data_IF_002342111422
#
_entry.id   IF_002342111422
#
_cell.length_a   1.000
_cell.length_b   1.000
_cell.length_c   1.000
_cell.angle_alpha   90.00
_cell.angle_beta   90.00
_cell.angle_gamma   90.00
#
_symmetry.space_group_name_H-M   'P 1'
#
loop_
_entity.id
_entity.type
_entity.pdbx_description
1 polymer ?
#
# COMPACT_ATOMS: atom_id res chain seq x y z
N UNK A 1 15.72 15.88 6.56
CA UNK A 1 14.67 16.05 7.27
C UNK A 1 14.33 14.34 7.58
N UNK A 2 13.85 13.55 8.01
CA UNK A 2 13.29 12.33 8.32
C UNK A 2 11.96 12.72 7.89
N UNK A 3 11.02 11.55 7.46
CA UNK A 3 9.21 11.63 8.00
C UNK A 3 9.08 12.25 9.35
N UNK A 4 9.21 11.73 10.59
CA UNK A 4 9.41 12.26 11.93
C UNK A 4 9.02 13.84 11.97
N UNK A 5 10.34 14.33 11.33
CA UNK A 5 10.81 15.87 11.70
C UNK A 5 9.76 16.19 11.30
N UNK A 6 8.92 15.85 9.90
CA UNK A 6 8.22 16.93 8.89
C UNK A 6 7.08 16.96 9.96
N UNK A 7 6.23 15.80 10.37
CA UNK A 7 5.45 15.56 11.04
C UNK A 7 5.20 16.86 12.46
N UNK A 8 6.45 16.76 13.27
CA UNK A 8 6.52 17.50 14.08
C UNK A 8 6.84 18.67 13.67
N UNK A 9 7.48 19.24 12.74
CA UNK A 9 7.74 20.58 12.33
C UNK A 9 6.18 21.02 11.78
N UNK A 10 5.07 20.24 11.06
CA UNK A 10 3.81 20.54 10.72
C UNK A 10 2.98 20.54 11.85
N UNK A 11 3.23 20.11 13.04
CA UNK A 11 2.67 20.09 14.34
C UNK A 11 2.65 21.34 14.87
N UNK A 12 4.01 21.65 15.04
CA UNK A 12 4.24 22.32 15.86
C UNK A 12 4.01 24.12 15.14
N UNK A 13 3.97 24.31 14.19
CA UNK A 13 3.48 24.95 12.98
C UNK A 13 1.91 25.54 13.62
N UNK A 14 1.15 24.43 13.57
CA UNK A 14 -0.31 24.47 13.13
C UNK A 14 -0.95 24.66 14.71
N UNK A 15 0.11 24.29 15.63
CA UNK A 15 -0.59 24.08 16.99
C UNK A 15 -0.05 26.37 17.77
N UNK A 16 0.89 27.14 16.44
CA UNK A 16 1.03 28.05 17.23
C UNK A 16 0.45 29.27 16.54
N UNK A 17 -0.50 28.74 15.35
CA UNK A 17 -1.49 29.58 14.81
C UNK A 17 -0.72 30.81 14.08
N UNK A 18 0.35 30.36 13.38
CA UNK A 18 1.29 31.23 12.39
C UNK A 18 0.28 31.62 11.70
N UNK A 19 0.08 33.22 10.90
CA UNK A 19 -0.10 33.54 9.69
C UNK A 19 0.16 32.71 8.37
N UNK A 20 1.37 32.14 8.53
CA UNK A 20 1.76 31.54 7.04
C UNK A 20 2.17 29.95 7.52
N UNK A 21 1.37 28.98 7.17
CA UNK A 21 1.63 27.45 6.77
C UNK A 21 2.78 27.34 5.64
N UNK A 22 3.66 26.85 5.75
CA UNK A 22 4.92 26.38 4.67
C UNK A 22 4.68 25.41 3.95
N UNK A 23 4.58 25.33 2.59
CA UNK A 23 4.61 23.93 1.93
C UNK A 23 4.77 22.84 2.34
N UNK A 24 3.93 22.10 2.76
CA UNK A 24 4.47 20.87 3.50
C UNK A 24 3.68 19.88 2.37
N UNK A 25 4.19 18.32 2.34
CA UNK A 25 4.23 17.55 1.69
C UNK A 25 2.70 16.71 1.96
N UNK A 26 2.49 16.43 0.78
CA UNK A 26 0.56 16.23 1.11
C UNK A 26 0.46 14.93 1.45
N UNK A 27 1.61 14.37 2.01
CA UNK A 27 1.45 12.75 2.08
C UNK A 27 1.67 13.04 3.97
N UNK A 28 2.06 13.97 4.56
CA UNK A 28 2.70 14.74 6.26
C UNK A 28 1.23 15.51 6.68
N UNK A 29 0.40 16.16 5.70
CA UNK A 29 -0.83 16.59 5.86
C UNK A 29 -1.78 15.70 5.99
N UNK A 30 -1.92 15.04 4.96
CA UNK A 30 -2.93 13.94 5.12
C UNK A 30 -2.69 12.55 6.14
N UNK A 31 -1.77 12.69 6.41
CA UNK A 31 -1.33 11.47 7.50
C UNK A 31 -2.02 11.56 8.85
N UNK A 32 -1.70 13.56 9.03
CA UNK A 32 -2.23 13.52 10.29
C UNK A 32 -3.71 14.00 9.94
N UNK A 33 -3.74 15.00 8.67
CA UNK A 33 -5.45 15.17 9.19
C UNK A 33 -6.66 13.56 8.91
N UNK A 34 -6.11 12.62 8.71
CA UNK A 34 -7.23 11.10 7.88
C UNK A 34 -6.68 10.18 9.03
N UNK A 35 -5.13 10.00 9.49
CA UNK A 35 -4.90 9.32 10.09
C UNK A 35 -5.21 9.69 11.63
N UNK A 36 -4.45 10.72 12.10
CA UNK A 36 -3.76 11.30 13.60
C UNK A 36 -2.90 10.81 13.76
N UNK A 37 -2.67 11.77 15.09
CA UNK A 37 -1.31 11.30 15.55
C UNK A 37 -1.07 9.94 15.79
N UNK A 38 -1.86 9.15 16.72
CA UNK A 38 -2.12 8.35 17.73
C UNK A 38 -1.96 6.67 16.93
N UNK A 39 -2.43 6.65 15.12
CA UNK A 39 -2.53 5.95 14.58
C UNK A 39 -0.86 6.23 13.67
N UNK A 40 0.07 7.66 13.75
CA UNK A 40 1.21 7.69 12.81
C UNK A 40 1.86 6.78 13.77
N UNK A 41 1.68 7.11 15.08
CA UNK A 41 2.82 6.67 16.52
C UNK A 41 2.62 4.93 16.17
N UNK A 42 1.57 4.47 15.74
CA UNK A 42 1.46 3.12 16.23
C UNK A 42 2.12 2.73 14.99
N UNK A 43 2.58 3.30 13.13
CA UNK A 43 2.60 2.59 12.63
C UNK A 43 4.44 3.29 12.82
N UNK A 44 5.27 3.64 13.96
CA UNK A 44 6.24 4.14 14.00
C UNK A 44 6.79 5.11 13.07
N UNK A 45 5.96 6.09 12.13
CA UNK A 45 6.50 6.65 11.47
C UNK A 45 7.32 5.85 10.17
N UNK A 46 6.54 4.86 10.01
CA UNK A 46 7.04 4.03 9.07
C UNK A 46 6.36 4.81 7.50
N UNK A 47 6.98 5.59 6.71
CA UNK A 47 6.22 6.38 5.11
C UNK A 47 5.49 5.38 4.50
N UNK A 48 6.08 3.41 4.52
CA UNK A 48 5.37 2.88 3.58
C UNK A 48 4.07 2.87 4.15
N UNK A 49 4.04 2.17 5.50
CA UNK A 49 3.20 1.74 6.30
C UNK A 49 1.57 2.98 6.05
N UNK A 50 2.14 3.93 6.64
CA UNK A 50 1.44 5.15 7.26
C UNK A 50 0.82 5.48 5.18
N UNK A 51 1.16 5.34 4.01
CA UNK A 51 0.85 5.36 2.39
C UNK A 51 -0.10 4.73 2.67
N UNK A 52 -0.26 3.22 2.96
CA UNK A 52 -1.09 1.60 3.09
C UNK A 52 -2.01 2.18 3.89
N UNK A 53 -2.41 2.97 5.34
CA UNK A 53 -3.16 3.33 6.22
C UNK A 53 -4.13 4.25 5.29
N UNK A 54 -3.39 5.19 4.82
CA UNK A 54 -4.15 6.43 3.79
C UNK A 54 -5.11 5.63 2.72
N UNK A 55 -4.55 4.72 2.19
CA UNK A 55 -5.14 3.94 0.99
C UNK A 55 -6.43 3.02 1.96
N UNK A 56 -5.72 2.68 2.71
CA UNK A 56 -6.98 1.72 3.38
C UNK A 56 -8.28 2.78 3.78
N UNK A 57 -8.16 3.95 4.62
CA UNK A 57 -9.00 4.80 4.57
C UNK A 57 -9.76 5.99 3.51
N UNK A 58 -9.05 5.50 2.71
CA UNK A 58 -9.33 7.34 1.43
C UNK A 58 -10.57 6.35 0.67
N UNK A 59 -11.17 7.34 0.17
CA UNK A 59 -12.74 7.03 -0.83
C UNK A 59 -12.35 6.29 -2.00
N UNK A 60 -11.59 5.87 -2.57
CA UNK A 60 -11.02 4.73 -3.12
C UNK A 60 -12.08 3.56 -3.13
N UNK A 61 -12.00 3.50 -4.66
CA UNK A 61 -13.38 2.07 -4.91
C UNK A 61 -12.19 0.94 -4.32
N UNK A 62 -13.50 -0.18 -3.65
CA UNK A 62 -12.57 -1.91 -2.97
C UNK A 62 -11.25 -2.38 -4.17
N UNK A 63 -11.76 -2.17 -5.51
CA UNK A 63 -11.00 -2.89 -6.20
C UNK A 63 -9.65 -1.62 -6.45
N UNK A 64 -9.93 -0.53 -6.41
CA UNK A 64 -9.01 0.66 -6.82
C UNK A 64 -7.78 0.54 -5.66
N UNK A 65 -8.35 0.09 -4.29
CA UNK A 65 -7.74 0.01 -2.53
C UNK A 65 -6.60 -1.13 -2.84
N UNK A 66 -7.24 -2.54 -2.78
CA UNK A 66 -6.62 -3.94 -3.38
C UNK A 66 -5.68 -3.32 -4.54
N UNK A 67 -5.70 -2.71 -5.70
CA UNK A 67 -4.66 -2.37 -6.41
C UNK A 67 -3.32 -1.48 -5.96
N UNK A 68 -3.87 -0.75 -5.46
CA UNK A 68 -2.67 0.93 -5.05
C UNK A 68 -1.87 -0.23 -3.84
N UNK A 69 -3.00 -1.46 -3.14
CA UNK A 69 -1.98 -1.18 -2.06
C UNK A 69 -1.12 -2.64 -2.53
N UNK A 70 -1.20 -3.70 -3.43
CA UNK A 70 -0.50 -4.59 -3.95
C UNK A 70 0.73 -3.90 -5.06
N UNK A 71 0.58 -2.90 -5.32
CA UNK A 71 1.81 -1.78 -5.67
C UNK A 71 2.39 -1.49 -4.53
N UNK A 72 1.92 -1.24 -3.60
CA UNK A 72 2.67 -0.53 -1.91
C UNK A 72 3.53 -1.99 -1.53
N UNK A 73 2.71 -3.49 -2.14
CA UNK A 73 3.89 -4.77 -1.42
C UNK A 73 4.57 -4.81 -2.54
N UNK A 74 5.05 -4.21 -3.32
CA UNK A 74 6.10 -4.70 -4.30
C UNK A 74 5.66 -5.65 -5.35
N UNK A 75 4.79 -5.33 -5.77
CA UNK A 75 3.97 -6.10 -6.93
C UNK A 75 4.00 -5.49 -8.32
N UNK A 76 5.33 -5.04 -8.79
CA UNK A 76 5.77 -4.14 -9.93
C UNK A 76 5.94 -4.55 -11.02
N UNK A 77 6.18 -3.91 -12.03
CA UNK A 77 6.37 -4.61 -13.27
C UNK A 77 7.73 -5.18 -13.84
N UNK A 78 7.65 -6.42 -13.88
CA UNK A 78 8.46 -7.41 -14.29
C UNK A 78 8.62 -8.44 -12.59
N UNK A 79 7.92 -7.92 -11.63
CA UNK A 79 8.12 -8.94 -10.41
C UNK A 79 7.32 -10.32 -10.27
N UNK A 80 7.88 -10.82 -10.23
CA UNK A 80 7.45 -12.53 -10.11
C UNK A 80 7.12 -13.15 -8.60
N UNK A 81 5.79 -13.73 -8.67
CA UNK A 81 5.57 -14.28 -7.20
C UNK A 81 5.12 -15.59 -7.35
N UNK A 82 5.47 -16.46 -6.66
CA UNK A 82 4.36 -17.82 -6.18
C UNK A 82 2.98 -17.60 -6.12
N UNK A 83 1.97 -18.61 -6.33
CA UNK A 83 1.26 -18.68 -6.05
C UNK A 83 0.67 -18.54 -4.20
N UNK A 84 1.60 -18.97 -3.57
CA UNK A 84 1.73 -18.96 -1.91
C UNK A 84 2.09 -17.45 -1.92
N UNK A 85 2.87 -17.29 -2.08
CA UNK A 85 2.80 -15.57 -1.38
C UNK A 85 1.83 -14.50 -2.21
N UNK A 86 1.44 -14.65 -3.85
CA UNK A 86 0.23 -14.11 -3.81
C UNK A 86 -0.46 -14.28 -2.75
N UNK A 87 -1.03 -15.44 -2.45
CA UNK A 87 -2.58 -15.71 -1.53
C UNK A 87 -2.19 -14.92 -0.44
N UNK A 88 -0.81 -15.01 0.31
CA UNK A 88 -0.40 -14.23 1.34
C UNK A 88 -0.36 -13.15 1.08
N UNK A 89 -0.36 -12.11 0.27
CA UNK A 89 -0.05 -11.02 -0.01
C UNK A 89 -1.82 -10.17 0.14
N UNK A 90 -2.59 -10.99 -0.90
CA UNK A 90 -3.90 -11.11 -1.11
C UNK A 90 -4.19 -11.18 0.00
N UNK A 91 -4.66 -11.88 0.96
CA UNK A 91 -4.66 -12.02 2.53
C UNK A 91 -4.66 -11.16 3.24
N UNK A 92 -3.33 -11.06 3.48
CA UNK A 92 -3.59 -9.44 4.38
C UNK A 92 -4.21 -8.25 4.08
N UNK A 93 -4.04 -7.91 2.74
CA UNK A 93 -4.97 -6.91 1.88
C UNK A 93 -6.59 -6.96 2.28
N UNK A 94 -6.72 -8.09 2.08
CA UNK A 94 -8.26 -8.85 2.27
C UNK A 94 -8.75 -8.02 3.79
N UNK A 95 -7.87 -8.56 4.49
CA UNK A 95 -8.11 -8.81 6.17
C UNK A 95 -8.15 -7.40 6.51
N UNK A 96 -7.35 -6.51 6.09
CA UNK A 96 -6.93 -5.02 6.01
C UNK A 96 -7.84 -4.14 5.75
N UNK A 97 -8.48 -4.37 4.69
CA UNK A 97 -9.58 -3.92 3.97
C UNK A 97 -11.23 -4.33 4.32
N UNK A 98 -11.69 -5.45 5.43
CA UNK A 98 -12.62 -6.44 6.06
C UNK A 98 -13.38 -7.10 4.87
N UNK A 99 -12.41 -6.96 3.90
CA UNK A 99 -13.21 -8.30 2.95
C UNK A 99 -13.10 -10.20 2.94
N UNK A 100 -14.23 -10.41 3.43
CA UNK A 100 -14.58 -11.43 3.86
C UNK A 100 -14.50 -12.52 2.62
N UNK A 101 -13.18 -13.08 1.78
CA UNK A 101 -12.70 -13.45 0.90
C UNK A 101 -11.74 -14.53 0.88
N UNK A 102 -11.96 -15.54 0.60
CA UNK A 102 -10.45 -16.33 0.38
C UNK A 102 -9.25 -16.14 -0.45
N UNK A 103 -8.70 -15.54 -0.35
CA UNK A 103 -7.40 -15.69 -1.01
C UNK A 103 -7.01 -16.15 -2.42
N UNK A 104 -7.26 -15.86 -3.24
CA UNK A 104 -6.70 -17.00 -4.54
C UNK A 104 -5.55 -16.03 -5.63
N UNK A 105 -4.58 -16.68 -5.66
CA UNK A 105 -3.15 -16.32 -6.95
C UNK A 105 -4.16 -15.90 -8.04
N UNK A 106 -5.07 -16.43 -8.40
CA UNK A 106 -6.16 -15.98 -9.55
C UNK A 106 -6.61 -14.71 -9.85
N UNK A 107 -6.86 -14.28 -8.49
CA UNK A 107 -7.42 -12.86 -8.35
C UNK A 107 -6.47 -11.87 -8.86
N UNK A 108 -4.82 -11.77 -9.18
CA UNK A 108 -4.25 -11.12 -9.52
C UNK A 108 -4.82 -10.45 -10.56
N UNK A 109 -5.33 -11.54 -11.58
CA UNK A 109 -5.39 -11.05 -13.13
C UNK A 109 -6.44 -9.92 -12.97
N UNK A 110 -7.41 -9.82 -11.75
CA UNK A 110 -8.22 -8.84 -11.75
C UNK A 110 -7.73 -7.32 -11.29
N UNK A 111 -6.54 -7.11 -11.35
CA UNK A 111 -5.94 -6.04 -10.73
C UNK A 111 -4.59 -5.88 -12.08
N UNK A 112 -3.63 -7.07 -12.95
CA UNK A 112 -3.02 -6.81 -13.25
C UNK A 112 -3.00 -7.80 -14.33
N UNK A 113 -2.28 -7.27 -15.49
CA UNK A 113 -1.76 -8.21 -16.55
C UNK A 113 -0.85 -9.27 -16.24
N UNK A 114 -0.60 -10.36 -16.27
CA UNK A 114 -0.24 -11.76 -15.98
C UNK A 114 0.55 -12.54 -16.76
N UNK A 115 2.13 -13.19 -16.76
CA UNK A 115 1.83 -14.47 -17.59
C UNK A 115 2.32 -15.19 -16.23
N UNK A 116 1.68 -16.08 -16.40
CA UNK A 116 1.60 -17.27 -16.05
C UNK A 116 3.13 -18.20 -16.06
N UNK A 117 3.76 -18.54 -15.04
CA UNK A 117 5.40 -18.89 -15.15
C UNK A 117 5.40 -19.85 -14.04
N UNK A 118 6.59 -20.86 -14.41
CA UNK A 118 7.03 -21.35 -12.99
C UNK A 118 8.44 -20.88 -12.74
N UNK A 119 8.77 -21.16 -11.34
CA UNK A 119 9.62 -20.33 -10.13
C UNK A 119 10.35 -21.02 -9.97
N UNK A 120 12.04 -21.45 -10.06
CA UNK A 120 12.67 -22.17 -9.45
C UNK A 120 13.12 -21.64 -7.72
N UNK A 121 12.77 -22.52 -6.99
CA UNK A 121 13.09 -21.88 -5.25
C UNK A 121 13.98 -23.32 -5.06
N UNK A 122 15.28 -23.51 -5.38
CA UNK A 122 16.10 -24.02 -5.19
C UNK A 122 15.94 -25.32 -6.12
N UNK A 123 15.60 -26.79 -5.19
CA UNK A 123 15.49 -27.80 -5.62
C UNK A 123 13.92 -27.93 -6.54
N UNK A 124 12.93 -27.24 -6.24
CA UNK A 124 11.50 -27.32 -5.89
C UNK A 124 11.55 -25.82 -7.64
N UNK A 125 10.43 -26.41 -7.90
CA UNK A 125 9.38 -25.69 -8.88
C UNK A 125 7.89 -25.51 -8.67
N UNK A 126 7.71 -24.13 -8.32
CA UNK A 126 6.67 -23.68 -7.68
C UNK A 126 5.95 -23.02 -9.17
N UNK A 127 4.36 -23.38 -9.31
CA UNK A 127 3.13 -22.04 -10.44
C UNK A 127 3.64 -20.59 -9.48
N UNK A 128 3.60 -20.08 -10.31
CA UNK A 128 3.29 -18.31 -10.02
C UNK A 128 2.60 -17.70 -11.16
N UNK A 129 3.30 -15.72 -10.73
CA UNK A 129 2.83 -15.53 -12.10
C UNK A 129 4.06 -14.19 -12.30
N UNK A 130 4.07 -13.64 -13.38
CA UNK A 130 4.87 -12.33 -13.77
C UNK A 130 4.11 -11.34 -13.69
N UNK A 131 4.16 -10.00 -12.86
CA UNK A 131 3.41 -9.06 -13.18
C UNK A 131 4.01 -8.33 -14.44
N UNK A 132 3.05 -8.09 -15.33
CA UNK A 132 3.49 -7.39 -16.74
C UNK A 132 2.90 -5.91 -16.42
N UNK A 133 1.47 -5.33 -16.41
CA UNK A 133 1.37 -4.00 -16.07
C UNK A 133 -0.04 -4.11 -15.23
N UNK A 134 -0.16 -2.86 -14.77
CA UNK A 134 -1.50 -2.76 -13.82
C UNK A 134 -2.47 -2.46 -15.16
N UNK A 135 -3.64 -3.42 -14.61
CA UNK A 135 -5.05 -3.40 -15.97
C UNK A 135 -5.40 -1.98 -16.07
N UNK A 136 -5.35 -1.29 -14.77
CA UNK A 136 -5.50 0.61 -14.64
C UNK A 136 -5.83 0.71 -13.29
N UNK A 137 -5.20 2.10 -12.73
CA UNK A 137 -4.98 2.50 -11.44
C UNK A 137 -5.56 3.86 -12.20
N UNK A 138 -6.82 3.73 -11.17
CA UNK A 138 -7.47 5.76 -10.99
C UNK A 138 -6.75 5.75 -9.81
N UNK A 139 -6.27 6.87 -10.04
CA UNK A 139 -5.37 7.86 -9.15
C UNK A 139 -6.32 9.09 -8.76
#
# INVERSE_FOLDING_TARGET
MTFKQKIESYLAIKENDFNYMPDFERLVIDAIEVLGLKEIERLNYHKGDIEKALISKSDLSKSNKIASLLLKNDLTIGTVKTNEELKLILGDIYNKLGIKKAPSATHIKKYFQVVQTKIKMGDKIKNGYKIIKPLTVFV
#
